data_IF_502601720921
#
_entry.id   IF_502601720921
#
_cell.length_a   1.000
_cell.length_b   1.000
_cell.length_c   1.000
_cell.angle_alpha   90.00
_cell.angle_beta   90.00
_cell.angle_gamma   90.00
#
_symmetry.space_group_name_H-M   'P 1'
#
loop_
_entity.id
_entity.type
_entity.pdbx_description
1 polymer ?
#
# COMPACT_ATOMS: atom_id res chain seq x y z
N UNK A 1 3.30 19.60 0.08
CA UNK A 1 3.25 18.17 0.69
C UNK A 1 4.43 17.10 0.55
N UNK A 2 4.56 16.31 1.61
CA UNK A 2 6.05 15.73 1.41
C UNK A 2 5.46 14.22 1.81
N UNK A 3 5.96 13.09 0.84
CA UNK A 3 5.74 11.75 0.85
C UNK A 3 6.51 10.66 0.57
N UNK A 4 6.41 9.47 0.98
CA UNK A 4 7.34 8.30 0.46
C UNK A 4 6.82 7.69 -0.25
N UNK A 5 6.99 6.80 -0.94
CA UNK A 5 6.77 5.82 -1.90
C UNK A 5 8.04 4.84 -2.67
N UNK A 6 7.09 3.53 -2.65
CA UNK A 6 8.32 2.30 -3.12
C UNK A 6 7.54 1.75 -4.45
N UNK A 7 7.68 2.24 -5.47
CA UNK A 7 6.91 1.58 -6.46
C UNK A 7 7.46 -0.22 -6.55
N UNK A 8 6.77 -1.25 -7.06
CA UNK A 8 7.27 -2.50 -6.90
C UNK A 8 6.19 -3.62 -8.14
N UNK A 9 7.16 -4.61 -8.90
CA UNK A 9 6.36 -5.85 -9.00
C UNK A 9 6.27 -6.67 -8.44
N UNK A 10 5.71 -7.66 -7.70
CA UNK A 10 5.43 -8.92 -7.07
C UNK A 10 4.25 -9.82 -7.67
N UNK A 11 4.17 -11.08 -7.57
CA UNK A 11 3.54 -11.90 -7.65
C UNK A 11 2.58 -12.03 -6.22
N UNK A 12 1.59 -12.79 -6.47
CA UNK A 12 0.67 -13.13 -5.86
C UNK A 12 2.03 -13.65 -3.99
N UNK A 13 2.66 -14.44 -4.56
CA UNK A 13 3.81 -15.24 -3.63
C UNK A 13 4.68 -14.22 -2.74
N UNK A 14 5.18 -13.35 -3.69
CA UNK A 14 6.02 -11.94 -3.21
C UNK A 14 5.24 -10.83 -2.00
N UNK A 15 4.27 -10.79 -2.88
CA UNK A 15 3.19 -9.98 -1.93
C UNK A 15 2.80 -10.85 -0.52
N UNK A 16 2.73 -12.24 -0.45
CA UNK A 16 2.49 -12.54 0.88
C UNK A 16 3.69 -12.34 1.61
N UNK A 17 5.33 -12.91 0.70
CA UNK A 17 6.58 -12.71 1.94
C UNK A 17 6.96 -11.60 1.98
N UNK A 18 6.62 -10.59 1.34
CA UNK A 18 6.68 -9.26 1.71
C UNK A 18 5.79 -8.81 3.01
N UNK A 19 4.71 -9.19 3.33
CA UNK A 19 3.77 -9.03 4.07
C UNK A 19 3.98 -9.80 5.52
N UNK A 20 4.40 -10.81 5.39
CA UNK A 20 5.03 -11.99 6.66
C UNK A 20 6.53 -11.31 7.13
N UNK A 21 6.97 -10.56 6.32
CA UNK A 21 8.11 -10.42 6.95
C UNK A 21 8.04 -8.81 7.14
N UNK A 22 6.92 -8.02 6.96
CA UNK A 22 6.80 -6.39 7.21
C UNK A 22 6.18 -6.72 8.22
N UNK A 23 5.22 -7.68 8.71
CA UNK A 23 4.31 -7.90 10.09
C UNK A 23 4.19 -9.36 10.45
N UNK A 24 5.12 -10.22 10.88
CA UNK A 24 5.29 -11.25 11.69
C UNK A 24 4.64 -11.43 13.13
N UNK A 25 4.05 -10.32 13.25
CA UNK A 25 3.18 -10.72 14.38
C UNK A 25 1.58 -10.73 13.97
N UNK A 26 1.48 -10.08 12.91
CA UNK A 26 -0.21 -10.46 12.24
C UNK A 26 -0.58 -8.99 12.90
N UNK A 27 -0.04 -8.27 13.31
CA UNK A 27 -0.75 -7.02 13.87
C UNK A 27 -1.33 -5.69 12.89
N UNK A 28 -0.96 -5.47 11.77
CA UNK A 28 -1.09 -4.62 10.92
C UNK A 28 -3.21 -4.93 10.97
N UNK A 29 -3.75 -4.17 10.57
CA UNK A 29 -5.15 -4.13 10.18
C UNK A 29 -4.80 -3.94 8.76
N UNK A 30 -5.71 -4.22 7.99
CA UNK A 30 -6.37 -4.15 6.37
C UNK A 30 -7.45 -3.43 6.02
N UNK A 31 -7.22 -2.18 5.53
CA UNK A 31 -8.95 -1.67 5.34
C UNK A 31 -8.92 -1.21 3.68
N UNK A 32 -10.29 -1.76 3.85
CA UNK A 32 -11.13 -1.89 2.32
C UNK A 32 -10.76 0.07 1.73
N UNK A 33 -10.60 -0.14 0.54
CA UNK A 33 -10.61 1.68 0.01
C UNK A 33 -11.48 2.08 0.63
N UNK A 34 -13.20 1.92 0.54
CA UNK A 34 -14.24 2.06 0.69
C UNK A 34 -14.50 2.00 1.60
N UNK A 35 -15.57 2.72 2.46
CA UNK A 35 -16.85 2.15 3.40
C UNK A 35 -18.23 2.34 2.81
N UNK A 36 -19.06 1.25 3.15
CA UNK A 36 -20.39 1.27 3.36
C UNK A 36 -21.15 1.84 4.76
N UNK A 37 -21.76 2.79 5.04
CA UNK A 37 -23.05 2.98 5.81
C UNK A 37 -21.52 3.21 7.32
N UNK A 38 -20.82 4.61 7.07
CA UNK A 38 -19.83 5.06 7.73
C UNK A 38 -19.37 3.90 9.19
N UNK A 39 -18.71 2.46 8.72
CA UNK A 39 -18.36 1.96 9.79
C UNK A 39 -17.11 1.17 8.33
N UNK A 40 -15.59 0.80 9.23
CA UNK A 40 -14.62 0.99 8.34
C UNK A 40 -14.32 -0.60 8.32
N UNK A 41 -14.66 -0.91 7.33
CA UNK A 41 -14.37 -1.88 6.27
C UNK A 41 -13.24 -2.91 6.86
N UNK A 42 -12.77 -3.49 7.41
CA UNK A 42 -11.92 -4.21 7.74
C UNK A 42 -11.52 -5.74 7.09
N UNK A 43 -10.62 -5.65 6.36
CA UNK A 43 -10.27 -6.34 5.51
C UNK A 43 -9.66 -7.89 5.90
N UNK A 44 -10.00 -9.33 6.08
CA UNK A 44 -10.01 -10.60 7.02
C UNK A 44 -8.73 -10.70 6.17
N UNK A 45 -7.86 -9.78 5.35
CA UNK A 45 -6.63 -10.81 4.42
C UNK A 45 -6.35 -9.47 3.18
N UNK A 46 -4.61 -9.77 3.39
CA UNK A 46 -4.45 -8.32 2.45
C UNK A 46 -4.38 -9.32 1.08
N UNK A 47 -4.26 -10.62 0.72
CA UNK A 47 -4.40 -11.33 -0.52
C UNK A 47 -5.39 -11.35 -1.19
N UNK A 48 -5.23 -10.88 -2.60
CA UNK A 48 -6.52 -11.00 -3.35
C UNK A 48 -6.72 -12.23 -3.99
N UNK A 49 -8.08 -12.74 -4.07
CA UNK A 49 -8.58 -13.66 -4.20
C UNK A 49 -9.35 -13.87 -5.58
N UNK A 50 -9.38 -12.92 -5.80
CA UNK A 50 -10.19 -13.28 -7.39
C UNK A 50 -9.12 -11.83 -8.03
N UNK A 51 -8.17 -11.82 -8.99
CA UNK A 51 -7.54 -10.79 -9.13
C UNK A 51 -8.34 -10.70 -10.49
N UNK A 52 -8.78 -9.17 -11.02
CA UNK A 52 -9.73 -8.49 -11.20
C UNK A 52 -11.42 -8.06 -11.10
N UNK A 53 -11.30 -8.57 -9.91
CA UNK A 53 -12.45 -8.17 -8.99
C UNK A 53 -12.43 -8.03 -7.82
N UNK A 54 -11.74 -7.72 -7.65
CA UNK A 54 -11.21 -7.10 -6.47
C UNK A 54 -10.21 -5.68 -6.33
N UNK A 55 -10.65 -4.96 -5.70
CA UNK A 55 -10.05 -3.75 -6.01
C UNK A 55 -8.31 -4.05 -5.44
N UNK A 56 -7.63 -3.34 -5.76
CA UNK A 56 -6.18 -3.71 -5.92
C UNK A 56 -5.40 -2.47 -4.40
N UNK A 57 -6.42 -1.26 -4.53
CA UNK A 57 -6.07 -0.32 -3.58
C UNK A 57 -6.35 -0.65 -2.27
N UNK A 58 -6.02 -0.78 -1.14
CA UNK A 58 -5.84 -0.88 -0.02
C UNK A 58 -5.12 -0.60 1.02
N UNK A 59 -5.55 -0.32 2.26
CA UNK A 59 -4.61 0.75 3.57
C UNK A 59 -4.05 -0.27 4.36
N UNK A 60 -3.07 0.05 5.06
CA UNK A 60 -2.53 -0.75 6.22
C UNK A 60 -2.57 -0.03 7.19
N UNK A 61 -3.04 0.01 8.94
CA UNK A 61 -3.07 0.78 9.52
C UNK A 61 -2.58 -0.18 10.74
N UNK A 62 -2.19 0.55 11.82
CA UNK A 62 -2.13 -0.20 12.93
C UNK A 62 -3.48 0.06 14.11
N UNK A 63 -3.59 -1.07 15.07
CA UNK A 63 -4.89 -0.89 15.60
C UNK A 63 -5.52 0.28 16.11
N UNK A 64 -4.80 1.01 16.97
CA UNK A 64 -4.85 1.92 17.64
C UNK A 64 -4.65 3.63 16.91
N UNK A 65 -4.72 3.21 15.30
CA UNK A 65 -4.66 4.54 14.68
C UNK A 65 -6.54 4.47 13.92
N UNK A 66 -7.06 3.60 14.32
CA UNK A 66 -8.28 3.34 13.25
C UNK A 66 -9.43 4.60 13.56
N UNK A 67 -9.35 4.87 14.80
CA UNK A 67 -10.34 6.43 14.86
C UNK A 67 -9.50 7.37 14.72
N UNK A 68 -8.42 7.59 14.60
CA UNK A 68 -7.71 9.22 13.64
C UNK A 68 -8.22 8.95 12.46
N UNK A 69 -8.66 7.96 11.17
CA UNK A 69 -8.89 7.76 10.10
C UNK A 69 -10.05 9.09 9.86
N UNK A 70 -9.39 9.53 8.78
CA UNK A 70 -10.09 10.76 7.84
C UNK A 70 -10.94 10.03 6.80
N UNK A 71 -12.21 10.03 6.59
CA UNK A 71 -13.06 10.08 5.36
C UNK A 71 -13.13 11.02 4.24
N UNK A 72 -12.97 11.02 2.85
CA UNK A 72 -13.75 11.85 2.30
C UNK A 72 -15.04 11.18 1.64
N UNK A 73 -16.72 12.23 1.47
CA UNK A 73 -17.70 11.61 0.97
C UNK A 73 -17.48 11.97 -0.26
N UNK A 74 -18.04 11.00 -1.17
CA UNK A 74 -18.25 10.55 -2.86
C UNK A 74 -19.65 9.85 -2.84
N UNK A 75 -20.14 10.70 -2.95
CA UNK A 75 -21.92 10.61 -2.87
C UNK A 75 -22.42 9.41 -2.27
N UNK A 76 -22.57 8.39 -2.57
CA UNK A 76 -23.31 7.12 -1.78
C UNK A 76 -22.05 6.18 -0.99
N UNK A 77 -20.85 6.51 -1.06
CA UNK A 77 -20.05 6.09 -0.25
C UNK A 77 -18.55 6.88 0.00
N UNK A 78 -18.09 6.66 0.93
CA UNK A 78 -16.94 7.18 1.55
C UNK A 78 -15.65 6.82 1.35
N UNK A 79 -14.51 7.87 0.50
CA UNK A 79 -12.78 6.51 0.94
C UNK A 79 -12.54 7.39 1.45
N UNK A 80 -11.32 6.58 2.11
CA UNK A 80 -10.39 6.89 3.16
C UNK A 80 -9.93 7.92 2.46
N UNK A 81 -9.19 9.33 3.45
CA UNK A 81 -8.54 10.25 3.20
C UNK A 81 -6.83 10.01 3.05
N UNK A 82 -6.37 9.35 2.61
CA UNK A 82 -4.84 9.15 2.34
C UNK A 82 -3.97 10.24 2.87
N UNK A 83 -4.20 11.23 2.56
CA UNK A 83 -3.75 12.74 2.82
C UNK A 83 -3.83 12.77 4.44
N UNK A 84 -4.33 12.50 5.05
CA UNK A 84 -4.83 12.85 6.55
C UNK A 84 -5.07 11.87 7.55
N UNK A 85 -5.47 10.78 6.61
CA UNK A 85 -5.34 9.74 8.04
C UNK A 85 -3.62 8.88 8.19
N UNK A 86 -3.87 8.13 9.17
CA UNK A 86 -2.60 7.68 9.77
C UNK A 86 -3.00 6.47 9.00
N UNK A 87 -2.39 6.28 7.93
CA UNK A 87 -2.77 4.82 6.79
C UNK A 87 -1.37 5.06 5.88
N UNK A 88 -1.09 3.48 5.63
CA UNK A 88 -0.28 3.16 4.17
C UNK A 88 -1.16 2.90 3.43
N UNK A 89 -1.03 3.47 1.76
CA UNK A 89 -1.39 3.04 0.93
C UNK A 89 -0.47 1.89 0.42
N UNK A 90 -1.12 1.15 0.33
CA UNK A 90 -0.70 -0.35 -0.33
C UNK A 90 -1.44 -1.23 -1.32
N UNK A 91 -1.14 -0.67 -2.71
CA UNK A 91 -1.60 -1.05 -3.97
C UNK A 91 -1.00 -2.00 -4.13
N UNK A 92 -2.01 -3.33 -4.47
CA UNK A 92 -1.42 -4.47 -5.03
C UNK A 92 -1.32 -4.48 -6.71
N UNK A 93 -0.37 -5.74 -6.51
CA UNK A 93 -0.03 -5.80 -8.35
C UNK A 93 -1.17 -6.47 -8.93
N UNK A 94 -1.20 -5.95 -10.30
CA UNK A 94 -2.03 -6.79 -10.95
C UNK A 94 -1.37 -8.09 -11.46
N UNK A 95 -1.97 -9.28 -11.75
CA UNK A 95 -0.72 -10.12 -12.92
C UNK A 95 -1.90 -10.82 -13.45
N UNK A 96 -1.61 -10.35 -14.78
CA UNK A 96 -2.47 -11.06 -15.87
C UNK A 96 -1.19 -12.61 -16.21
N UNK A 97 -1.90 -13.01 -17.58
CA UNK A 97 -1.28 -13.93 -17.77
C UNK A 97 0.48 -14.07 -18.52
N UNK A 98 0.62 -13.09 -18.48
CA UNK A 98 1.93 -12.29 -19.27
C UNK A 98 2.70 -10.80 -19.22
N UNK A 99 2.12 -10.25 -18.23
CA UNK A 99 2.42 -9.42 -17.41
C UNK A 99 2.21 -9.60 -16.17
N UNK A 100 3.05 -7.89 -15.46
CA UNK A 100 2.46 -7.91 -14.00
C UNK A 100 2.23 -6.73 -13.83
N UNK A 101 1.77 -5.67 -13.47
CA UNK A 101 1.08 -4.16 -13.37
C UNK A 101 1.84 -3.56 -12.20
N UNK A 102 2.12 -2.92 -11.95
CA UNK A 102 3.33 -2.44 -10.83
C UNK A 102 1.95 -1.72 -9.50
N UNK A 103 2.68 -2.44 -8.31
CA UNK A 103 1.96 -1.97 -7.03
C UNK A 103 2.92 -0.62 -6.54
N UNK A 104 2.38 -0.17 -4.99
CA UNK A 104 2.62 0.90 -4.47
C UNK A 104 2.60 0.69 -3.31
N UNK A 105 3.86 0.96 -2.26
CA UNK A 105 3.46 1.61 -0.94
C UNK A 105 4.05 2.97 -1.50
N UNK A 106 2.92 3.68 -0.35
CA UNK A 106 2.38 5.21 -0.34
C UNK A 106 2.13 5.59 1.28
N UNK A 107 3.08 6.57 1.86
CA UNK A 107 3.05 7.52 2.90
C UNK A 107 3.17 9.01 2.14
N UNK A 108 1.84 9.56 2.94
CA UNK A 108 1.98 10.92 3.04
C UNK A 108 2.60 11.20 4.06
N UNK A 109 3.35 12.37 4.73
CA UNK A 109 4.30 12.75 6.00
C UNK A 109 3.67 14.00 6.28
N UNK A 110 3.18 15.03 4.98
CA UNK A 110 3.01 16.23 5.59
C UNK A 110 1.87 16.95 4.51
N UNK A 111 1.16 17.40 4.85
CA UNK A 111 -0.26 17.78 4.14
C UNK A 111 -1.01 19.48 3.62
N UNK A 112 -0.84 20.28 3.44
CA UNK A 112 -1.45 21.50 3.22
C UNK A 112 -3.02 21.48 4.52
N UNK A 113 -2.95 22.03 5.12
CA UNK A 113 -4.65 21.99 6.11
C UNK A 113 -5.27 22.91 5.31
N UNK A 114 -6.85 23.13 6.10
CA UNK A 114 -7.36 24.14 5.36
C UNK A 114 -7.39 25.71 5.35
N UNK A 115 -6.58 25.82 6.18
CA UNK A 115 -5.57 27.20 6.60
C UNK A 115 -4.29 27.40 5.20
N UNK A 116 -4.23 26.43 4.72
CA UNK A 116 -3.19 26.41 3.52
C UNK A 116 -1.71 26.43 4.74
N UNK A 117 -1.96 26.13 5.81
CA UNK A 117 -0.39 25.62 6.61
C UNK A 117 0.02 24.46 6.48
N UNK A 118 1.57 24.13 7.06
CA UNK A 118 2.16 23.00 6.84
C UNK A 118 1.48 21.88 7.76
N UNK A 119 0.50 20.74 7.90
CA UNK A 119 -0.03 20.13 8.70
C UNK A 119 1.17 18.71 8.60
N UNK A 120 1.09 17.96 9.34
CA UNK A 120 2.18 16.83 9.32
C UNK A 120 1.52 15.79 10.26
N UNK A 121 1.32 14.38 10.31
CA UNK A 121 1.07 13.20 10.64
C UNK A 121 1.68 12.53 12.18
N UNK A 122 0.90 12.04 12.71
CA UNK A 122 1.23 11.43 14.09
C UNK A 122 2.92 11.16 14.13
N UNK A 123 3.65 11.27 14.37
CA UNK A 123 5.29 10.89 14.44
C UNK A 123 5.25 9.79 15.07
N UNK A 124 4.52 8.88 15.98
CA UNK A 124 4.28 7.85 15.99
C UNK A 124 4.18 6.77 14.26
N UNK A 125 3.24 7.14 14.12
CA UNK A 125 2.77 6.58 13.36
C UNK A 125 3.78 6.99 11.73
N UNK A 126 4.03 8.33 11.82
CA UNK A 126 5.59 8.41 11.03
C UNK A 126 6.88 7.51 10.63
N UNK A 127 7.02 7.07 12.48
CA UNK A 127 8.61 6.50 12.38
C UNK A 127 8.23 4.85 12.05
N UNK A 128 7.06 4.39 12.54
CA UNK A 128 6.28 3.40 11.95
C UNK A 128 6.46 3.24 10.42
N UNK A 129 6.06 3.97 9.75
CA UNK A 129 5.43 4.08 8.30
C UNK A 129 6.58 3.94 7.86
N UNK A 130 8.11 4.94 8.27
CA UNK A 130 9.23 4.97 7.43
C UNK A 130 10.15 3.57 7.90
N UNK A 131 9.98 2.94 8.92
CA UNK A 131 10.83 1.53 8.85
C UNK A 131 9.83 0.51 8.31
N UNK A 132 8.31 0.57 8.11
CA UNK A 132 8.54 -0.32 6.69
C UNK A 132 8.61 -0.09 5.44
N UNK A 133 8.95 1.31 4.84
CA UNK A 133 8.93 1.85 3.47
C UNK A 133 10.85 1.51 3.74
N UNK A 134 11.66 1.22 4.60
CA UNK A 134 12.84 0.84 4.75
C UNK A 134 13.12 -0.45 4.64
N UNK A 135 11.82 -1.25 5.41
CA UNK A 135 12.17 -2.91 5.16
C UNK A 135 11.60 -3.43 3.94
N UNK A 136 10.53 -2.68 3.23
CA UNK A 136 10.06 -2.81 2.40
C UNK A 136 11.59 -3.08 0.90
N UNK A 137 12.43 -1.91 0.53
CA UNK A 137 13.30 -1.64 0.15
C UNK A 137 14.37 -2.76 0.51
N UNK A 138 14.50 -3.22 1.31
CA UNK A 138 15.60 -4.38 1.52
C UNK A 138 15.28 -6.02 1.47
N UNK A 139 13.89 -6.06 1.62
CA UNK A 139 13.47 -7.28 1.18
C UNK A 139 13.09 -7.64 -0.20
N UNK A 140 13.10 -6.73 -0.79
CA UNK A 140 13.07 -6.48 -2.51
C UNK A 140 14.57 -6.10 -3.28
N UNK A 141 14.31 -6.59 -4.65
CA UNK A 141 15.10 -6.43 -5.22
C UNK A 141 15.08 -4.98 -6.26
N UNK A 142 16.21 -3.75 -6.01
CA UNK A 142 15.84 -2.98 -6.89
C UNK A 142 16.30 -3.09 -8.08
N UNK A 143 15.62 -2.14 -9.06
CA UNK A 143 16.23 -2.53 -10.57
C UNK A 143 17.50 -1.35 -10.95
N UNK A 144 18.51 -1.75 -11.37
CA UNK A 144 19.64 -1.19 -11.46
C UNK A 144 19.03 0.13 -12.65
N UNK A 145 18.02 -0.10 -13.49
CA UNK A 145 17.87 0.62 -14.99
C UNK A 145 16.44 1.48 -14.91
N UNK A 146 15.93 0.75 -13.69
CA UNK A 146 14.29 1.87 -13.02
C UNK A 146 14.53 2.31 -11.46
N UNK A 147 13.16 2.70 -10.92
CA UNK A 147 12.86 3.09 -9.54
C UNK A 147 12.14 2.13 -9.63
N UNK A 148 11.92 0.92 -9.74
CA UNK A 148 11.06 -0.13 -9.48
C UNK A 148 12.09 -1.13 -8.72
N UNK A 149 11.03 -1.87 -7.94
CA UNK A 149 11.36 -3.26 -7.09
C UNK A 149 10.54 -4.14 -7.03
N UNK A 150 11.62 -5.67 -7.57
CA UNK A 150 10.96 -6.54 -7.40
C UNK A 150 11.18 -7.53 -6.35
N UNK A 151 9.71 -8.57 -6.28
CA UNK A 151 9.81 -9.80 -5.49
C UNK A 151 10.53 -10.30 -6.39
N UNK A 152 11.00 -11.69 -6.30
CA UNK A 152 12.02 -12.70 -6.39
C UNK A 152 11.50 -14.00 -7.45
N UNK A 153 9.88 -13.62 -7.77
CA UNK A 153 9.33 -14.40 -8.23
C UNK A 153 9.02 -13.16 -9.86
N UNK A 154 9.00 -12.34 -9.35
CA UNK A 154 8.80 -11.58 -10.49
C UNK A 154 9.96 -11.04 -11.05
N UNK A 155 10.78 -11.42 -10.61
CA UNK A 155 12.30 -10.93 -11.42
C UNK A 155 12.44 -11.93 -12.25
N UNK A 156 12.23 -13.51 -11.42
CA UNK A 156 12.36 -14.36 -12.78
C UNK A 156 11.61 -14.75 -13.73
N UNK A 157 9.69 -13.85 -13.36
CA UNK A 157 9.14 -13.76 -14.60
C UNK A 157 9.58 -12.94 -15.62
N UNK A 158 10.09 -11.61 -15.11
CA UNK A 158 10.04 -10.48 -15.83
C UNK A 158 12.00 -11.26 -16.85
N UNK A 159 12.57 -12.11 -16.13
CA UNK A 159 13.82 -12.77 -17.02
C UNK A 159 13.40 -13.56 -18.02
N UNK A 160 11.90 -14.35 -17.53
CA UNK A 160 11.46 -15.36 -18.65
C UNK A 160 10.58 -14.44 -19.73
N UNK A 161 10.56 -13.40 -19.90
CA UNK A 161 10.06 -12.43 -20.91
C UNK A 161 8.41 -11.59 -20.57
N UNK A 162 8.43 -11.79 -19.20
CA UNK A 162 6.61 -11.19 -18.44
C UNK A 162 7.09 -9.87 -18.78
N UNK A 163 6.02 -9.27 -19.45
CA UNK A 163 6.44 -7.69 -19.79
C UNK A 163 5.85 -7.22 -18.40
N UNK A 164 6.67 -5.87 -17.54
CA UNK A 164 6.47 -5.15 -17.03
C UNK A 164 6.14 -3.92 -16.87
N UNK A 165 4.52 -3.21 -17.67
CA UNK A 165 4.39 -2.14 -17.83
C UNK A 165 4.08 -1.16 -16.62
N UNK A 166 4.51 -0.05 -16.32
CA UNK A 166 3.74 1.20 -15.10
C UNK A 166 2.78 1.44 -15.49
N UNK A 167 1.93 1.79 -14.16
CA UNK A 167 0.46 2.00 -14.32
C UNK A 167 0.58 3.81 -14.65
#
# INVERSE_FOLDING_TARGET
MRSRQVNFFLTPNDQAELLSKLDPAGQFIYVARRRKDSRIDILPTPAVRQMGKEALKIYIARADDLDAMSFDDIGTFSSIDVIRSPVIEFSRCFMGDQFIRDGRFYVVNSYFDRDGRVARKDEGFLTWAARLVSKTRRCLTKDPDSFFYFGAEALQLKSAGFKTPPI
#
